data_IF_990493367477
#
_entry.id   IF_990493367477
#
_cell.length_a   1.000
_cell.length_b   1.000
_cell.length_c   1.000
_cell.angle_alpha   90.00
_cell.angle_beta   90.00
_cell.angle_gamma   90.00
#
_symmetry.space_group_name_H-M   'P 1'
#
loop_
_entity.id
_entity.type
_entity.pdbx_description
1 polymer ?
#
# COMPACT_ATOMS: atom_id res chain seq x y z
N UNK A 1 3.25 6.05 -30.68
CA UNK A 1 4.75 7.35 -30.43
C UNK A 1 4.11 7.65 -28.73
N UNK A 2 2.71 7.59 -28.37
CA UNK A 2 2.72 8.26 -26.97
C UNK A 2 3.47 7.39 -26.33
N UNK A 3 3.27 5.97 -26.14
CA UNK A 3 3.90 4.95 -25.34
C UNK A 3 5.58 5.10 -25.24
N UNK A 4 6.29 5.25 -26.11
CA UNK A 4 7.50 5.64 -26.45
C UNK A 4 8.22 6.61 -25.27
N UNK A 5 7.28 8.07 -25.54
CA UNK A 5 7.14 8.89 -24.62
C UNK A 5 7.61 8.81 -23.62
N UNK A 6 6.06 8.59 -23.09
CA UNK A 6 5.96 7.89 -21.74
C UNK A 6 7.09 7.01 -21.38
N UNK A 7 7.66 6.01 -21.75
CA UNK A 7 8.69 5.77 -21.83
C UNK A 7 9.89 6.43 -21.32
N UNK A 8 10.29 7.42 -22.24
CA UNK A 8 11.33 8.60 -21.71
C UNK A 8 11.33 9.27 -20.25
N UNK A 9 9.51 9.66 -20.14
CA UNK A 9 9.47 10.39 -19.27
C UNK A 9 9.58 9.56 -18.14
N UNK A 10 9.46 8.63 -17.64
CA UNK A 10 9.18 7.31 -16.58
C UNK A 10 10.99 6.98 -16.52
N UNK A 11 11.74 6.92 -17.25
CA UNK A 11 13.19 6.94 -17.35
C UNK A 11 13.58 8.21 -16.41
N UNK A 12 13.36 9.06 -17.00
CA UNK A 12 14.22 10.51 -16.77
C UNK A 12 13.59 11.22 -15.56
N UNK A 13 12.04 10.58 -14.46
CA UNK A 13 11.55 10.97 -13.37
C UNK A 13 12.24 10.11 -12.55
N UNK A 14 13.23 9.03 -12.75
CA UNK A 14 14.22 8.53 -11.14
C UNK A 14 13.32 7.05 -10.38
N UNK A 15 11.82 6.78 -11.14
CA UNK A 15 11.75 5.76 -10.65
C UNK A 15 12.53 4.76 -10.00
N UNK A 16 12.89 3.87 -9.35
CA UNK A 16 14.17 3.40 -8.85
C UNK A 16 13.17 1.50 -9.74
N UNK A 17 12.93 1.79 -10.91
CA UNK A 17 12.55 0.43 -11.61
C UNK A 17 13.89 -0.03 -12.17
N UNK A 18 14.62 -1.66 -11.45
CA UNK A 18 15.29 -2.00 -11.97
C UNK A 18 15.68 -1.89 -13.18
N UNK A 19 16.21 -1.17 -13.78
CA UNK A 19 16.26 -0.64 -15.34
C UNK A 19 17.48 -1.92 -15.83
N UNK A 20 16.13 -2.98 -16.55
CA UNK A 20 17.34 -3.98 -17.14
C UNK A 20 17.02 -3.40 -18.15
N UNK A 21 18.51 -3.22 -19.17
CA UNK A 21 18.73 -3.02 -20.47
C UNK A 21 17.84 -3.59 -21.26
N UNK A 22 16.79 -2.54 -21.50
CA UNK A 22 15.82 -2.75 -22.65
C UNK A 22 16.36 -2.88 -24.31
N UNK A 23 16.64 -3.72 -25.30
CA UNK A 23 16.60 -3.40 -26.46
C UNK A 23 16.65 -2.99 -27.75
N UNK A 24 15.22 -3.62 -27.15
CA UNK A 24 13.87 -3.56 -28.23
C UNK A 24 12.92 -2.60 -27.80
N UNK A 25 12.63 -1.87 -29.12
CA UNK A 25 11.34 -0.87 -28.62
C UNK A 25 9.67 -1.62 -28.35
N UNK A 26 9.98 -2.94 -28.75
CA UNK A 26 8.68 -3.86 -28.15
C UNK A 26 8.94 -4.05 -26.64
N UNK A 27 10.03 -4.23 -26.40
CA UNK A 27 10.34 -4.72 -24.97
C UNK A 27 9.87 -3.11 -24.11
N UNK A 28 10.47 -1.77 -24.71
CA UNK A 28 10.13 -1.13 -23.78
C UNK A 28 8.33 -0.79 -23.63
N UNK A 29 7.63 -0.89 -24.94
CA UNK A 29 6.16 -1.05 -25.06
C UNK A 29 5.47 -1.56 -23.94
N UNK A 30 6.20 -2.90 -23.81
CA UNK A 30 5.65 -4.17 -23.27
C UNK A 30 5.51 -3.29 -21.15
N UNK A 31 6.82 -3.13 -21.51
CA UNK A 31 7.18 -2.24 -20.09
C UNK A 31 6.02 -1.51 -19.41
N UNK A 32 6.09 -0.49 -20.25
CA UNK A 32 5.07 0.93 -20.29
C UNK A 32 3.76 0.20 -19.60
N UNK A 33 3.37 -1.00 -20.69
CA UNK A 33 1.66 -1.49 -20.15
C UNK A 33 2.13 -1.95 -19.18
N UNK A 34 3.22 -2.83 -18.60
CA UNK A 34 3.07 -3.54 -17.44
C UNK A 34 2.86 -2.23 -16.30
N UNK A 35 3.65 -1.61 -16.36
CA UNK A 35 3.41 -0.64 -15.11
C UNK A 35 2.28 0.87 -14.95
N UNK A 36 1.71 0.37 -16.84
CA UNK A 36 0.28 0.94 -16.53
C UNK A 36 -0.83 -0.17 -15.75
N UNK A 37 -0.42 -0.97 -15.90
CA UNK A 37 -1.24 -2.04 -15.81
C UNK A 37 -1.44 -2.22 -14.11
N UNK A 38 -0.41 -2.12 -13.63
CA UNK A 38 -0.20 -2.25 -12.48
C UNK A 38 -0.17 -1.59 -11.13
N UNK A 39 0.48 -0.27 -11.88
CA UNK A 39 0.49 1.18 -10.65
C UNK A 39 -0.68 2.11 -10.81
N UNK A 40 -0.84 2.25 -12.35
CA UNK A 40 -2.05 3.21 -12.69
C UNK A 40 -3.42 2.49 -12.52
N UNK A 41 -4.46 3.42 -11.70
CA UNK A 41 -5.78 2.83 -11.46
C UNK A 41 -5.73 1.00 -10.55
N UNK A 42 -4.71 0.63 -9.99
CA UNK A 42 -4.77 -0.49 -9.67
C UNK A 42 -6.15 -0.77 -9.29
N UNK A 43 -6.85 -0.55 -8.83
CA UNK A 43 -8.45 -0.49 -8.15
C UNK A 43 -9.27 -0.96 -8.91
N UNK A 44 -9.34 -0.80 -10.27
CA UNK A 44 -10.19 -0.96 -11.64
C UNK A 44 -9.89 -2.06 -12.73
N UNK A 45 -8.62 -2.84 -11.82
CA UNK A 45 -8.25 -3.71 -12.32
C UNK A 45 -6.51 -4.40 -12.98
N UNK A 46 -5.89 -5.14 -13.07
CA UNK A 46 -4.49 -5.44 -13.60
C UNK A 46 -4.23 -6.46 -14.75
N UNK A 47 -5.62 -6.25 -15.50
CA UNK A 47 -5.48 -7.41 -17.13
C UNK A 47 -5.44 -6.42 -18.04
N UNK A 48 -5.11 -7.15 -18.86
CA UNK A 48 -5.12 -6.13 -20.52
C UNK A 48 -6.36 -5.33 -20.49
N UNK A 49 -7.43 -6.58 -20.35
CA UNK A 49 -9.23 -6.00 -20.62
C UNK A 49 -9.61 -4.60 -19.72
N UNK A 50 -8.83 -4.24 -18.57
CA UNK A 50 -8.98 -3.49 -17.69
C UNK A 50 -8.55 -2.24 -18.07
N UNK A 51 -7.55 -2.08 -19.28
CA UNK A 51 -7.38 -0.89 -19.86
C UNK A 51 -8.00 -0.04 -20.41
N UNK A 52 -8.95 -0.38 -21.23
CA UNK A 52 -10.18 0.44 -21.41
C UNK A 52 -11.04 0.63 -20.63
N UNK A 53 -11.57 0.34 -18.96
CA UNK A 53 -12.38 0.49 -18.05
C UNK A 53 -11.07 2.17 -17.49
N UNK A 54 -9.61 1.56 -17.27
CA UNK A 54 -9.22 2.47 -16.92
C UNK A 54 -8.64 4.44 -18.09
N UNK A 55 -9.12 4.28 -19.17
CA UNK A 55 -9.42 5.30 -20.15
C UNK A 55 -10.27 5.76 -20.08
N UNK A 56 -11.70 4.74 -19.95
CA UNK A 56 -12.95 5.67 -19.50
C UNK A 56 -13.28 6.26 -18.23
N UNK A 57 -12.28 5.96 -17.20
CA UNK A 57 -12.43 6.31 -15.90
C UNK A 57 -11.52 7.80 -15.88
N UNK A 58 -10.53 7.57 -16.60
CA UNK A 58 -9.55 8.69 -16.71
C UNK A 58 -10.44 10.09 -17.41
N UNK A 59 -11.46 9.39 -18.64
CA UNK A 59 -11.91 10.51 -19.60
C UNK A 59 -12.75 10.74 -18.51
N UNK A 60 -13.57 10.38 -17.61
CA UNK A 60 -14.38 10.66 -17.07
C UNK A 60 -14.15 12.15 -15.66
N UNK A 61 -12.50 11.66 -15.71
CA UNK A 61 -12.10 12.68 -14.19
C UNK A 61 -11.76 13.76 -14.94
N UNK A 62 -10.96 14.13 -16.27
CA UNK A 62 -10.51 15.42 -17.41
C UNK A 62 -11.67 15.89 -17.82
N UNK A 63 -12.85 14.99 -18.26
CA UNK A 63 -14.60 15.98 -18.16
C UNK A 63 -14.64 16.77 -16.70
N UNK A 64 -14.95 15.94 -15.88
CA UNK A 64 -15.07 16.81 -14.69
C UNK A 64 -14.29 17.94 -14.26
N UNK A 65 -12.87 17.64 -14.56
CA UNK A 65 -12.08 18.49 -13.92
C UNK A 65 -12.01 20.07 -15.06
N UNK A 66 -12.42 19.90 -16.31
CA UNK A 66 -12.99 20.64 -17.73
C UNK A 66 -14.31 20.99 -16.69
N UNK A 67 -15.30 20.42 -16.47
CA UNK A 67 -16.47 21.16 -16.19
C UNK A 67 -16.69 22.39 -14.89
N UNK A 68 -15.63 21.59 -13.93
CA UNK A 68 -15.46 22.74 -13.10
C UNK A 68 -14.35 24.06 -13.32
N UNK A 69 -13.30 23.88 -14.32
CA UNK A 69 -12.94 24.69 -15.33
C UNK A 69 -13.61 25.93 -15.28
N UNK A 70 -14.36 25.33 -16.28
CA UNK A 70 -15.58 26.56 -17.10
C UNK A 70 -16.92 27.01 -16.30
N UNK A 71 -16.60 26.17 -14.93
CA UNK A 71 -17.97 26.77 -14.05
C UNK A 71 -19.32 26.75 -14.15
N UNK A 72 -19.20 25.34 -15.00
CA UNK A 72 -20.54 24.59 -14.68
C UNK A 72 -20.83 23.61 -13.78
N UNK A 73 -19.71 23.34 -12.64
CA UNK A 73 -19.89 22.51 -11.71
C UNK A 73 -19.10 23.20 -10.46
N UNK A 74 -19.23 23.44 -9.32
CA UNK A 74 -19.01 23.90 -8.44
C UNK A 74 -18.15 23.30 -7.63
N UNK A 75 -16.89 23.88 -7.67
CA UNK A 75 -16.09 23.09 -6.80
C UNK A 75 -16.29 22.22 -5.69
N UNK A 76 -15.91 21.30 -5.55
CA UNK A 76 -16.13 20.36 -3.87
C UNK A 76 -15.36 20.59 -2.95
N UNK A 77 -15.77 20.96 -2.16
CA UNK A 77 -14.72 21.07 -0.36
C UNK A 77 -13.85 19.69 -0.22
N UNK A 78 -12.56 19.79 -0.36
CA UNK A 78 -11.66 18.88 -0.54
C UNK A 78 -11.38 18.38 1.18
N UNK A 79 -11.68 19.14 2.23
CA UNK A 79 -11.77 19.02 3.35
C UNK A 79 -13.14 18.68 4.10
N UNK A 80 -14.23 18.43 3.36
CA UNK A 80 -15.56 17.49 4.01
C UNK A 80 -15.16 15.90 4.58
N UNK A 81 -15.88 16.20 5.08
CA UNK A 81 -15.52 14.11 5.71
C UNK A 81 -16.09 13.24 4.85
N UNK A 82 -17.26 14.10 3.99
CA UNK A 82 -17.66 13.08 3.09
C UNK A 82 -16.66 12.40 1.34
N UNK A 83 -15.74 13.34 1.16
CA UNK A 83 -14.56 13.14 0.26
C UNK A 83 -13.65 12.64 0.88
N UNK A 84 -12.96 12.02 2.07
CA UNK A 84 -12.51 11.40 2.95
C UNK A 84 -12.72 9.82 3.03
N UNK A 85 -11.90 9.18 2.59
CA UNK A 85 -11.45 7.46 3.46
C UNK A 85 -11.44 7.31 5.09
N UNK A 86 -12.19 6.96 5.35
CA UNK A 86 -12.38 6.40 6.89
C UNK A 86 -11.11 4.69 6.58
N UNK A 87 -10.18 4.49 7.10
CA UNK A 87 -9.55 3.65 7.75
C UNK A 87 -10.32 2.59 8.89
N UNK A 88 -11.22 1.56 8.41
CA UNK A 88 -11.27 1.07 9.43
C UNK A 88 -10.37 -0.36 9.62
N UNK A 89 -10.53 -1.06 10.66
CA UNK A 89 -9.71 -1.86 11.80
C UNK A 89 -9.30 -2.71 10.52
N UNK A 90 -9.93 -3.53 9.61
CA UNK A 90 -9.35 -4.44 8.38
C UNK A 90 -8.66 -3.83 7.56
N UNK A 91 -8.59 -2.93 7.09
CA UNK A 91 -7.29 -2.34 6.66
C UNK A 91 -5.91 -1.98 7.41
N UNK A 92 -6.39 -2.07 8.53
CA UNK A 92 -4.75 -1.70 9.25
C UNK A 92 -5.05 -3.12 9.44
N UNK A 93 -5.26 -4.31 9.91
CA UNK A 93 -5.16 -5.92 10.02
C UNK A 93 -4.58 -6.31 8.45
N UNK A 94 -4.94 -5.85 7.54
CA UNK A 94 -4.25 -5.91 6.51
C UNK A 94 -3.21 -6.14 6.23
N UNK A 95 -2.69 -4.38 6.62
CA UNK A 95 -1.53 -3.60 6.74
C UNK A 95 -0.33 -4.69 7.35
N UNK A 96 -0.95 -4.46 8.47
CA UNK A 96 -0.30 -5.46 9.68
C UNK A 96 0.17 -6.80 9.16
N UNK A 97 -1.45 -7.80 8.37
CA UNK A 97 -1.08 -9.02 8.25
C UNK A 97 0.10 -9.28 7.04
N UNK A 98 0.02 -8.57 5.96
CA UNK A 98 1.14 -7.92 4.63
C UNK A 98 2.32 -8.18 5.01
N UNK A 99 2.39 -7.38 6.22
CA UNK A 99 4.03 -7.10 7.06
C UNK A 99 4.63 -8.49 7.41
N UNK A 100 3.59 -9.11 8.32
CA UNK A 100 4.11 -10.06 8.96
C UNK A 100 4.38 -11.64 8.10
N UNK A 101 3.41 -11.24 6.95
CA UNK A 101 3.83 -12.26 5.41
C UNK A 101 4.80 -12.31 5.13
N UNK A 102 5.48 -10.84 4.82
CA UNK A 102 6.39 -11.00 4.35
C UNK A 102 7.78 -11.08 5.58
N UNK A 103 7.81 -10.80 6.55
CA UNK A 103 8.53 -11.15 7.12
C UNK A 103 8.69 -13.01 7.58
N UNK A 104 7.47 -13.89 7.16
CA UNK A 104 7.35 -14.49 7.55
C UNK A 104 8.33 -15.68 5.94
N UNK A 105 7.72 -15.05 4.79
CA UNK A 105 8.39 -15.37 3.86
C UNK A 105 10.24 -15.12 3.66
N UNK A 106 10.48 -14.12 4.30
CA UNK A 106 12.07 -13.61 4.74
C UNK A 106 12.42 -15.02 5.60
N UNK A 107 11.91 -14.72 6.37
CA UNK A 107 12.79 -15.86 7.77
C UNK A 107 12.93 -17.37 7.20
N UNK A 108 11.74 -17.55 6.50
CA UNK A 108 11.81 -18.89 5.62
C UNK A 108 12.69 -19.35 4.57
N UNK A 109 12.75 -18.38 3.96
CA UNK A 109 13.61 -18.46 2.96
C UNK A 109 15.43 -18.40 3.04
N UNK A 110 15.30 -17.85 4.29
CA UNK A 110 16.90 -17.97 5.05
C UNK A 110 17.17 -18.98 6.21
N UNK A 111 15.92 -19.43 5.95
CA UNK A 111 16.16 -21.20 6.99
C UNK A 111 16.06 -21.78 5.80
N UNK A 112 15.57 -21.88 5.15
CA UNK A 112 15.96 -22.35 4.07
C UNK A 112 17.34 -22.95 3.01
N UNK A 113 17.71 -21.29 3.00
CA UNK A 113 19.10 -21.18 2.29
C UNK A 113 20.42 -21.70 3.53
N UNK A 114 20.51 -21.89 4.74
CA UNK A 114 20.99 -22.46 5.47
C UNK A 114 20.97 -23.96 5.80
N UNK A 115 19.98 -24.38 5.55
CA UNK A 115 19.61 -26.01 5.53
C UNK A 115 19.50 -26.83 4.29
N UNK A 116 20.05 -25.90 2.90
CA UNK A 116 20.51 -26.80 1.89
C UNK A 116 21.15 -27.92 1.78
N UNK A 117 22.19 -27.58 2.55
CA UNK A 117 23.22 -28.33 2.65
C UNK A 117 22.48 -30.24 3.22
N UNK A 118 21.78 -30.15 3.85
CA UNK A 118 20.65 -31.44 4.58
C UNK A 118 19.65 -31.66 3.73
N UNK A 119 19.41 -31.23 2.56
CA UNK A 119 19.06 -31.60 1.68
C UNK A 119 19.93 -33.28 0.86
N UNK A 120 20.28 -33.54 0.78
CA UNK A 120 22.04 -34.38 0.10
C UNK A 120 21.16 -35.81 1.01
N UNK A 121 20.55 -35.74 2.20
CA UNK A 121 20.31 -36.79 2.90
C UNK A 121 18.89 -36.75 2.69
N UNK A 122 17.88 -36.51 1.97
CA UNK A 122 16.79 -36.50 1.25
C UNK A 122 15.59 -36.68 2.20
N UNK A 123 15.87 -35.85 3.33
CA UNK A 123 14.57 -35.50 4.92
C UNK A 123 14.88 -33.96 4.67
N UNK A 124 13.68 -33.32 3.99
CA UNK A 124 13.38 -32.19 4.30
C UNK A 124 12.23 -32.24 5.40
N UNK A 125 12.86 -30.94 6.63
CA UNK A 125 11.98 -30.61 8.02
C UNK A 125 11.22 -29.08 7.84
N UNK A 126 10.27 -29.54 7.40
CA UNK A 126 9.47 -28.73 6.37
C UNK A 126 9.12 -27.76 7.81
N UNK A 127 8.99 -28.37 9.03
CA UNK A 127 8.49 -27.00 10.34
C UNK A 127 9.42 -26.52 10.96
N UNK A 128 11.01 -27.21 10.32
CA UNK A 128 12.24 -25.82 11.03
C UNK A 128 12.38 -24.85 9.63
N UNK A 129 11.76 -25.18 8.80
CA UNK A 129 11.98 -24.19 7.62
C UNK A 129 10.77 -23.17 7.48
N UNK A 130 9.30 -23.43 7.32
CA UNK A 130 8.47 -23.07 7.89
C UNK A 130 8.08 -22.29 9.10
N UNK A 131 8.96 -20.64 9.06
CA UNK A 131 8.79 -20.06 10.32
C UNK A 131 7.27 -19.57 11.22
N UNK A 132 6.36 -20.00 10.88
CA UNK A 132 4.81 -20.13 11.09
C UNK A 132 4.61 -19.25 12.38
N UNK A 133 5.12 -19.07 13.19
CA UNK A 133 5.32 -18.18 14.27
C UNK A 133 5.37 -17.08 14.58
N UNK A 134 6.44 -16.50 13.46
CA UNK A 134 6.73 -15.22 12.85
C UNK A 134 5.26 -14.55 12.71
N UNK A 135 4.53 -15.03 11.99
CA UNK A 135 3.20 -14.56 11.92
C UNK A 135 2.32 -14.19 13.11
N UNK A 136 2.34 -14.98 13.96
CA UNK A 136 1.98 -14.92 15.45
C UNK A 136 2.74 -13.90 16.54
N UNK A 137 3.61 -13.85 16.38
CA UNK A 137 4.78 -13.23 16.98
C UNK A 137 4.16 -11.70 16.84
N UNK A 138 4.79 -11.61 15.66
CA UNK A 138 3.86 -9.98 14.79
C UNK A 138 2.91 -9.30 15.25
N UNK A 139 2.21 -10.11 14.66
CA UNK A 139 0.89 -9.61 15.08
C UNK A 139 0.25 -9.53 16.33
N UNK A 140 0.79 -10.30 17.23
CA UNK A 140 0.30 -10.56 18.99
C UNK A 140 1.20 -9.31 19.57
N UNK A 141 2.21 -9.20 18.82
CA UNK A 141 3.05 -7.84 19.56
C UNK A 141 2.34 -6.60 19.27
N UNK A 142 1.96 -6.09 17.75
CA UNK A 142 1.44 -5.08 17.69
C UNK A 142 0.27 -4.80 18.10
N UNK A 143 -0.88 -5.97 18.31
CA UNK A 143 -2.15 -5.56 19.05
C UNK A 143 -1.51 -5.83 20.78
N UNK A 144 -0.80 -6.10 21.73
CA UNK A 144 -0.48 -6.34 22.72
C UNK A 144 -0.27 -4.42 22.79
N UNK A 145 0.84 -4.28 22.37
CA UNK A 145 1.90 -2.55 22.39
C UNK A 145 1.46 -1.58 21.78
N UNK A 146 0.08 -1.93 20.82
CA UNK A 146 -0.10 -1.13 19.89
C UNK A 146 0.86 -0.03 19.20
N UNK A 147 2.19 -1.25 19.03
CA UNK A 147 3.61 -0.46 17.86
C UNK A 147 3.18 -1.32 16.65
N UNK A 148 2.77 -0.37 15.39
CA UNK A 148 2.53 -0.45 14.51
C UNK A 148 4.06 -0.70 13.30
N UNK A 149 4.18 -1.46 12.66
CA UNK A 149 5.39 -1.62 11.90
C UNK A 149 5.53 -0.65 11.10
N UNK A 150 4.80 -0.02 10.73
CA UNK A 150 4.24 1.20 9.40
C UNK A 150 4.90 2.12 10.28
N UNK A 151 5.52 2.16 11.33
CA UNK A 151 5.93 3.42 12.05
C UNK A 151 4.58 4.30 12.14
N UNK A 152 3.54 4.21 12.22
CA UNK A 152 2.70 4.81 12.30
C UNK A 152 1.86 5.18 13.86
N UNK A 153 2.52 5.98 14.63
CA UNK A 153 2.23 5.65 16.66
C UNK A 153 0.86 6.45 16.69
N UNK A 154 -0.09 5.66 16.87
CA UNK A 154 -1.31 6.00 17.59
C UNK A 154 -2.42 5.12 16.84
N UNK A 155 -2.47 4.09 16.17
CA UNK A 155 -3.15 3.33 15.71
C UNK A 155 -3.87 2.90 16.36
N UNK A 156 -3.36 2.08 17.26
CA UNK A 156 -3.90 1.43 18.12
C UNK A 156 -3.88 2.22 20.05
N UNK A 157 -4.88 2.09 20.63
CA UNK A 157 -5.14 2.41 21.77
C UNK A 157 -5.24 1.67 23.15
N UNK A 158 -4.96 1.68 24.19
CA UNK A 158 -5.73 1.27 25.39
C UNK A 158 -6.88 1.41 25.54
N UNK A 159 -7.95 0.78 25.86
CA UNK A 159 -9.46 0.97 26.05
C UNK A 159 -9.74 1.18 26.84
N UNK A 160 -10.04 2.77 26.98
CA UNK A 160 -10.58 3.34 28.56
C UNK A 160 -12.10 2.22 28.87
N UNK A 161 -12.09 2.33 30.38
CA UNK A 161 -12.95 1.30 30.67
C UNK A 161 -13.49 2.18 32.22
N UNK A 162 -13.28 3.77 32.68
CA UNK A 162 -13.56 4.21 33.14
C UNK A 162 -14.91 3.70 33.77
N UNK A 163 -16.09 4.66 32.45
CA UNK A 163 -17.53 4.54 32.43
C UNK A 163 -17.92 4.44 31.50
N UNK A 164 -19.10 4.01 31.48
CA UNK A 164 -20.17 3.54 29.54
C UNK A 164 -19.70 4.41 28.89
N UNK A 165 -19.77 6.14 29.26
CA UNK A 165 -19.85 7.24 27.94
C UNK A 165 -18.43 7.23 27.68
N UNK A 166 -17.71 7.17 28.24
CA UNK A 166 -16.08 7.38 27.71
C UNK A 166 -16.22 5.96 27.25
N UNK A 167 -16.36 4.50 27.46
CA UNK A 167 -15.95 3.44 26.83
C UNK A 167 -16.89 4.11 24.92
N UNK A 168 -18.21 4.24 24.68
CA UNK A 168 -18.66 4.78 23.76
C UNK A 168 -17.94 5.77 23.37
N UNK A 169 -17.87 6.95 23.26
CA UNK A 169 -16.46 7.57 22.81
C UNK A 169 -15.24 7.74 22.58
N UNK A 170 -14.48 6.42 23.04
CA UNK A 170 -13.60 6.02 22.96
C UNK A 170 -14.16 4.78 21.34
N UNK A 171 -15.17 4.05 21.29
CA UNK A 171 -15.10 3.29 20.04
C UNK A 171 -15.61 3.95 18.88
N UNK A 172 -16.07 5.75 19.44
CA UNK A 172 -16.44 6.21 18.23
C UNK A 172 -15.71 7.45 17.62
N UNK A 173 -14.50 7.25 18.35
CA UNK A 173 -12.94 8.43 17.89
C UNK A 173 -12.82 8.42 16.59
N UNK A 174 -12.54 8.76 16.17
CA UNK A 174 -11.96 8.99 14.82
C UNK A 174 -10.38 10.04 14.66
N UNK A 175 -9.76 9.46 14.36
CA UNK A 175 -8.51 9.89 14.84
C UNK A 175 -7.69 10.37 13.22
N UNK A 176 -7.42 11.57 13.10
CA UNK A 176 -6.26 12.44 12.45
C UNK A 176 -5.28 12.12 12.70
N UNK A 177 -4.55 11.29 12.07
CA UNK A 177 -2.81 10.74 12.29
C UNK A 177 -1.85 11.81 11.34
N UNK A 178 -1.04 12.91 12.14
CA UNK A 178 -0.33 13.68 11.54
C UNK A 178 1.16 12.96 11.39
N UNK A 179 1.41 12.84 10.08
CA UNK A 179 2.60 12.39 9.40
C UNK A 179 3.65 13.04 10.36
N UNK A 180 5.07 13.11 10.62
CA UNK A 180 6.00 13.47 10.91
C UNK A 180 6.62 14.67 9.70
N UNK A 181 6.55 14.94 8.66
CA UNK A 181 6.28 15.44 7.77
C UNK A 181 5.14 16.54 7.84
N UNK A 182 4.00 16.65 8.03
CA UNK A 182 2.77 17.55 7.78
C UNK A 182 3.25 18.20 9.32
N UNK A 183 3.71 17.25 10.04
CA UNK A 183 4.04 18.14 11.84
C UNK A 183 5.17 18.99 11.14
N UNK A 184 6.42 19.05 10.77
CA UNK A 184 7.44 19.96 10.40
C UNK A 184 6.46 21.33 9.67
N UNK A 185 5.57 20.74 8.97
CA UNK A 185 5.33 21.72 8.00
C UNK A 185 4.28 22.74 8.47
N UNK A 186 3.78 22.46 9.67
CA UNK A 186 2.41 23.20 10.41
C UNK A 186 2.80 24.04 12.18
N UNK A 187 4.13 23.40 12.27
CA UNK A 187 4.89 23.56 13.15
C UNK A 187 5.96 24.60 13.48
N UNK A 188 5.68 25.82 12.19
CA UNK A 188 6.36 26.97 12.45
C UNK A 188 5.47 27.85 12.39
N UNK A 189 5.60 28.85 14.19
CA UNK A 189 4.58 29.97 14.08
C UNK A 189 5.24 31.05 12.59
#
# INVERSE_FOLDING_TARGET
DALKELFKYIQKTGVRIRWRGFSTDTQKINFVKEILNRYFLPHLGTTEEAFYIKAYYLARLVRRAAMVYLGHIKADDRDHYKNKRLKMVGDFLRELFGYAWREFIRASREALATKVVDFETGRIPYRDILKTEKIAEIMGHALATGTWPTRVTGVTEVFGQLNHIEMISHLRRVKNILTSRAQAKHGKP
#
